data_IF_975418087185
#
_entry.id   IF_975418087185
#
_cell.length_a   1.000
_cell.length_b   1.000
_cell.length_c   1.000
_cell.angle_alpha   90.00
_cell.angle_beta   90.00
_cell.angle_gamma   90.00
#
_symmetry.space_group_name_H-M   'P 1'
#
loop_
_entity.id
_entity.type
_entity.pdbx_description
1 polymer ?
#
# COMPACT_ATOMS: atom_id res chain seq x y z
N UNK A 1 -15.19 -3.72 11.97
CA UNK A 1 -16.57 -3.21 12.45
C UNK A 1 -17.27 -3.99 11.44
N UNK A 2 -16.90 -4.07 10.54
CA UNK A 2 -17.74 -4.59 8.88
C UNK A 2 -17.75 -5.87 8.83
N UNK A 3 -17.02 -7.02 9.26
CA UNK A 3 -17.07 -8.05 8.48
C UNK A 3 -18.09 -9.19 9.73
N UNK A 4 -18.87 -8.26 10.53
CA UNK A 4 -20.10 -9.51 10.94
C UNK A 4 -21.68 -9.15 10.78
N UNK A 5 -21.50 -8.62 9.86
CA UNK A 5 -22.84 -7.60 8.86
C UNK A 5 -23.62 -8.40 7.96
N UNK A 6 -24.15 -10.02 8.48
CA UNK A 6 -25.16 -10.70 7.39
C UNK A 6 -25.69 -9.70 6.41
N UNK A 7 -25.00 -9.27 5.29
CA UNK A 7 -25.55 -8.80 4.34
C UNK A 7 -26.24 -9.33 2.93
N UNK A 8 -26.65 -10.40 3.50
CA UNK A 8 -27.37 -11.81 2.88
C UNK A 8 -28.76 -11.05 2.52
N UNK A 9 -29.03 -10.04 2.85
CA UNK A 9 -30.35 -9.66 1.87
C UNK A 9 -29.97 -8.18 1.66
N UNK A 10 -29.55 -8.22 1.24
CA UNK A 10 -28.59 -6.70 0.09
C UNK A 10 -27.67 -7.20 -0.65
N UNK A 11 -27.48 -8.61 -1.23
CA UNK A 11 -26.79 -8.98 -2.45
C UNK A 11 -26.56 -8.45 -3.30
N UNK A 12 -27.67 -7.46 -3.41
CA UNK A 12 -27.55 -6.74 -5.02
C UNK A 12 -26.42 -5.38 -4.37
N UNK A 13 -26.99 -4.78 -3.68
CA UNK A 13 -26.95 -3.80 -3.31
C UNK A 13 -24.76 -3.97 -2.64
N UNK A 14 -24.98 -4.79 -1.77
CA UNK A 14 -23.21 -5.04 -1.71
C UNK A 14 -22.45 -5.42 -2.96
N UNK A 15 -23.00 -6.22 -3.73
CA UNK A 15 -22.66 -6.76 -5.13
C UNK A 15 -22.19 -5.75 -5.94
N UNK A 16 -23.36 -4.93 -6.17
CA UNK A 16 -22.76 -3.14 -6.83
C UNK A 16 -21.66 -2.79 -5.89
N UNK A 17 -22.27 -1.82 -5.00
CA UNK A 17 -21.08 -1.30 -4.05
C UNK A 17 -19.54 -2.40 -4.02
N UNK A 18 -19.52 -3.26 -3.68
CA UNK A 18 -18.35 -4.28 -3.80
C UNK A 18 -17.93 -4.71 -5.19
N UNK A 19 -18.51 -4.68 -6.35
CA UNK A 19 -18.09 -4.26 -7.95
C UNK A 19 -17.49 -3.24 -8.10
N UNK A 20 -18.35 -2.28 -7.68
CA UNK A 20 -17.42 -0.92 -7.97
C UNK A 20 -16.49 -0.20 -7.18
N UNK A 21 -16.65 -0.44 -5.92
CA UNK A 21 -15.18 -0.15 -4.88
C UNK A 21 -14.15 -0.86 -4.55
N UNK A 22 -14.66 -2.45 -4.73
CA UNK A 22 -13.34 -3.32 -4.28
C UNK A 22 -12.81 -4.50 -4.84
N UNK A 23 -13.68 -4.89 -6.17
CA UNK A 23 -13.09 -5.86 -6.69
C UNK A 23 -11.67 -5.82 -7.75
N UNK A 24 -10.85 -6.20 -7.08
CA UNK A 24 -9.44 -6.73 -8.23
C UNK A 24 -10.02 -7.81 -9.50
N UNK A 25 -10.05 -7.59 -10.49
CA UNK A 25 -10.07 -8.74 -11.49
C UNK A 25 -11.25 -9.65 -11.73
N UNK A 26 -11.88 -9.32 -11.84
CA UNK A 26 -13.70 -10.32 -12.38
C UNK A 26 -13.76 -9.54 -13.62
N UNK A 27 -13.38 -9.15 -14.94
CA UNK A 27 -14.02 -8.72 -16.01
C UNK A 27 -13.10 -7.04 -16.35
N UNK A 28 -12.12 -7.02 -16.17
CA UNK A 28 -11.74 -5.69 -17.15
C UNK A 28 -12.04 -4.46 -16.44
N UNK A 29 -11.90 -4.07 -15.10
CA UNK A 29 -12.37 -2.78 -14.47
C UNK A 29 -10.98 -2.65 -13.35
N UNK A 30 -9.91 -1.78 -13.48
CA UNK A 30 -9.00 -1.08 -13.53
C UNK A 30 -9.17 -0.70 -11.69
N UNK A 31 -8.47 -1.64 -10.84
CA UNK A 31 -8.62 -1.37 -9.85
C UNK A 31 -7.84 -0.26 -8.88
N UNK A 32 -8.41 0.83 -8.29
CA UNK A 32 -7.54 1.90 -7.55
C UNK A 32 -6.95 1.46 -6.80
N UNK A 33 -6.87 -0.32 -5.62
CA UNK A 33 -6.52 -0.51 -4.79
C UNK A 33 -6.06 0.56 -3.57
N UNK A 34 -4.78 0.31 -2.77
CA UNK A 34 -4.87 1.22 -1.88
C UNK A 34 -4.91 2.96 -2.16
N UNK A 35 -4.42 3.48 -3.04
CA UNK A 35 -4.37 4.60 -3.53
C UNK A 35 -5.35 5.09 -3.42
N UNK A 36 -6.90 4.72 -4.08
CA UNK A 36 -8.29 4.59 -3.74
C UNK A 36 -8.68 4.68 -2.77
N UNK A 37 -8.50 3.95 -1.99
CA UNK A 37 -9.13 3.70 -0.54
C UNK A 37 -8.23 4.81 0.46
N UNK A 38 -7.19 5.54 0.32
CA UNK A 38 -6.99 6.85 1.12
C UNK A 38 -7.67 8.00 -0.04
N UNK A 39 -7.89 7.89 -1.50
CA UNK A 39 -8.13 9.14 -2.08
C UNK A 39 -9.91 9.21 -1.41
N UNK A 40 -10.69 8.23 -1.13
CA UNK A 40 -12.06 8.23 -0.68
C UNK A 40 -11.93 8.42 0.78
N UNK A 41 -11.55 8.05 1.18
CA UNK A 41 -11.05 9.06 2.97
C UNK A 41 -10.87 10.45 2.94
N UNK A 42 -10.37 11.28 2.37
CA UNK A 42 -10.49 12.65 1.96
C UNK A 42 -11.63 12.97 1.25
N UNK A 43 -11.92 12.50 0.13
CA UNK A 43 -12.91 12.55 -0.49
C UNK A 43 -14.57 12.57 0.27
N UNK A 44 -14.62 11.42 0.81
CA UNK A 44 -15.99 11.44 1.49
C UNK A 44 -15.87 12.64 3.15
N UNK A 45 -14.83 13.15 3.30
CA UNK A 45 -14.94 13.83 4.74
C UNK A 45 -14.93 15.24 3.98
N UNK A 46 -14.89 15.78 2.63
CA UNK A 46 -15.13 16.87 2.16
C UNK A 46 -16.22 17.13 1.49
N UNK A 47 -16.94 15.72 0.96
CA UNK A 47 -18.45 15.54 0.49
C UNK A 47 -18.89 15.87 2.00
N UNK A 48 -19.14 15.59 2.66
CA UNK A 48 -19.70 15.66 3.92
C UNK A 48 -20.11 16.88 4.69
N UNK A 49 -18.73 17.38 4.32
CA UNK A 49 -18.33 19.24 5.04
C UNK A 49 -19.68 19.66 3.93
N UNK A 50 -19.33 19.46 2.37
CA UNK A 50 -20.67 19.94 1.57
C UNK A 50 -21.62 20.38 1.93
N UNK A 51 -22.20 18.76 2.27
CA UNK A 51 -23.38 18.05 2.20
C UNK A 51 -24.30 18.85 3.50
N UNK A 52 -23.39 19.28 4.94
CA UNK A 52 -23.31 19.61 5.57
C UNK A 52 -23.74 20.92 5.62
N UNK A 53 -23.11 22.10 4.83
CA UNK A 53 -23.04 23.51 4.28
C UNK A 53 -24.40 23.73 3.34
N UNK A 54 -25.01 22.30 2.31
CA UNK A 54 -25.76 22.37 2.02
C UNK A 54 -27.47 21.86 2.48
N UNK A 55 -27.16 21.04 3.68
CA UNK A 55 -28.13 20.77 4.39
C UNK A 55 -28.72 21.89 5.75
N UNK A 56 -28.08 22.98 5.68
CA UNK A 56 -28.04 23.74 6.79
C UNK A 56 -29.47 24.87 6.30
N UNK A 57 -29.48 24.85 4.87
CA UNK A 57 -31.04 25.21 4.23
C UNK A 57 -32.15 24.71 4.74
N UNK A 58 -32.28 23.49 5.11
CA UNK A 58 -33.39 22.34 5.38
C UNK A 58 -34.15 23.16 6.34
N UNK A 59 -35.22 22.68 6.63
CA UNK A 59 -35.99 23.11 7.67
C UNK A 59 -36.03 22.06 9.39
N UNK A 60 -35.68 22.87 9.88
CA UNK A 60 -35.58 22.44 12.03
C UNK A 60 -36.17 20.80 12.04
N UNK A 61 -37.25 20.80 11.52
CA UNK A 61 -37.99 19.12 11.12
C UNK A 61 -37.52 18.26 10.52
N UNK A 62 -36.72 18.59 10.10
CA UNK A 62 -35.80 17.06 9.58
C UNK A 62 -34.25 17.26 10.07
N UNK A 63 -33.81 17.91 11.25
CA UNK A 63 -32.86 18.16 11.56
C UNK A 63 -32.02 16.44 11.90
N UNK A 64 -32.72 15.63 12.84
CA UNK A 64 -32.50 14.37 13.05
C UNK A 64 -32.46 13.48 12.27
N UNK A 65 -32.91 13.74 10.48
CA UNK A 65 -32.67 13.10 9.67
C UNK A 65 -31.27 13.09 8.96
N UNK A 66 -31.20 14.23 9.06
CA UNK A 66 -29.76 14.55 8.62
C UNK A 66 -28.65 13.53 8.51
N UNK A 67 -28.22 13.36 10.04
CA UNK A 67 -26.85 12.70 10.39
C UNK A 67 -27.36 10.54 10.11
N UNK A 68 -28.44 10.48 9.89
CA UNK A 68 -28.53 9.44 10.00
C UNK A 68 -29.30 8.58 8.67
N UNK A 69 -29.59 9.81 7.96
CA UNK A 69 -30.03 9.11 6.64
C UNK A 69 -29.30 9.80 5.55
N UNK A 70 -29.48 11.17 5.42
CA UNK A 70 -28.84 12.23 4.16
C UNK A 70 -27.59 11.89 4.10
N UNK A 71 -27.13 12.25 4.85
CA UNK A 71 -25.27 12.19 5.02
C UNK A 71 -24.96 10.95 4.65
N UNK A 72 -24.96 9.56 4.85
CA UNK A 72 -25.08 8.19 4.89
C UNK A 72 -25.08 8.41 3.13
N UNK A 73 -26.17 8.01 2.90
CA UNK A 73 -27.04 7.82 1.77
C UNK A 73 -26.25 8.68 0.30
N UNK A 74 -27.01 9.89 0.88
CA UNK A 74 -26.16 10.89 -0.37
C UNK A 74 -24.85 11.08 -0.66
N UNK A 75 -23.79 11.02 0.60
CA UNK A 75 -22.65 10.55 0.78
C UNK A 75 -22.29 9.94 0.36
N UNK A 76 -22.42 8.56 0.23
CA UNK A 76 -21.71 7.87 -0.22
C UNK A 76 -22.13 6.89 -1.37
N UNK A 77 -22.87 7.61 -1.88
CA UNK A 77 -23.78 7.62 -3.44
C UNK A 77 -23.02 8.71 -4.29
N UNK A 78 -22.59 9.99 -3.80
CA UNK A 78 -21.79 10.89 -4.80
C UNK A 78 -20.22 10.44 -4.48
N UNK A 79 -19.36 10.05 -3.18
CA UNK A 79 -18.60 9.05 -3.40
C UNK A 79 -17.93 7.75 -4.34
N UNK A 80 -19.11 7.07 -4.23
CA UNK A 80 -19.36 5.62 -5.30
C UNK A 80 -19.33 6.14 -6.44
N UNK A 81 -19.95 7.24 -7.23
CA UNK A 81 -19.88 8.07 -8.35
C UNK A 81 -18.86 8.33 -8.78
N UNK A 82 -17.84 9.17 -8.06
CA UNK A 82 -16.64 10.19 -8.05
C UNK A 82 -15.78 9.06 -7.97
N UNK A 83 -15.56 7.85 -7.54
CA UNK A 83 -14.86 6.68 -7.80
C UNK A 83 -14.56 6.02 -8.70
N UNK A 84 -16.00 5.64 -9.11
CA UNK A 84 -16.03 5.08 -10.48
C UNK A 84 -15.52 5.68 -11.98
N UNK A 85 -16.10 6.63 -12.03
CA UNK A 85 -15.94 7.30 -13.15
C UNK A 85 -14.69 8.46 -13.15
N UNK A 86 -14.58 8.55 -11.97
CA UNK A 86 -13.26 9.81 -12.24
C UNK A 86 -11.96 9.31 -11.34
N UNK A 87 -12.19 8.55 -10.19
CA UNK A 87 -11.14 8.11 -9.86
C UNK A 87 -10.10 7.02 -9.88
N UNK A 88 -11.08 6.10 -9.88
CA UNK A 88 -10.50 4.56 -10.26
C UNK A 88 -9.97 4.40 -12.12
N UNK A 89 -10.18 5.12 -12.91
CA UNK A 89 -9.55 5.02 -14.33
C UNK A 89 -8.52 5.80 -14.16
N UNK A 90 -8.50 6.58 -13.46
CA UNK A 90 -7.14 7.66 -13.32
C UNK A 90 -5.80 6.81 -12.25
N UNK A 91 -5.86 6.13 -11.40
CA UNK A 91 -5.59 5.06 -10.35
C UNK A 91 -5.31 4.10 -10.94
N UNK A 92 -5.86 3.70 -11.36
CA UNK A 92 -5.94 1.76 -12.06
C UNK A 92 -4.91 2.59 -12.98
N UNK A 93 -5.13 3.40 -14.02
CA UNK A 93 -3.69 3.47 -14.98
C UNK A 93 -2.25 3.82 -14.72
N UNK A 94 -2.48 4.64 -13.43
CA UNK A 94 -1.13 4.50 -12.87
C UNK A 94 -0.86 3.43 -11.86
N UNK A 95 -1.79 2.49 -11.51
CA UNK A 95 -1.33 1.60 -11.15
C UNK A 95 -0.89 0.32 -11.97
N UNK A 96 -1.83 0.54 -13.25
CA UNK A 96 -1.58 -0.82 -14.24
C UNK A 96 -0.35 -0.45 -14.88
N UNK A 97 0.40 1.02 -15.34
CA UNK A 97 1.71 1.30 -15.13
C UNK A 97 2.73 1.19 -14.76
N UNK A 98 2.57 0.87 -13.55
CA UNK A 98 3.70 0.59 -12.23
C UNK A 98 3.72 -1.04 -12.58
N UNK A 99 2.39 -1.63 -12.51
CA UNK A 99 2.85 -2.92 -12.46
C UNK A 99 3.28 -3.75 -14.01
N UNK A 100 3.16 -2.96 -14.78
CA UNK A 100 3.59 -3.78 -16.22
C UNK A 100 4.93 -3.14 -16.24
N UNK A 101 5.24 -2.04 -15.72
CA UNK A 101 7.38 -1.77 -15.68
C UNK A 101 7.63 -3.10 -15.16
N UNK A 102 7.31 -3.18 -14.05
CA UNK A 102 7.96 -4.10 -12.89
C UNK A 102 7.91 -5.60 -13.31
N UNK A 103 6.78 -5.60 -13.97
CA UNK A 103 6.70 -7.14 -15.28
C UNK A 103 7.69 -6.94 -16.07
N UNK A 104 8.04 -6.08 -16.76
CA UNK A 104 8.99 -6.16 -17.94
C UNK A 104 10.15 -6.34 -17.14
N UNK A 105 10.59 -5.49 -16.55
CA UNK A 105 11.86 -5.62 -15.56
C UNK A 105 12.01 -7.42 -14.87
N UNK A 106 11.19 -7.95 -14.84
CA UNK A 106 11.54 -9.34 -14.20
C UNK A 106 11.14 -10.41 -15.63
N UNK A 107 10.26 -10.13 -16.34
CA UNK A 107 10.51 -10.56 -17.28
C UNK A 107 12.06 -10.66 -18.62
N UNK A 108 12.82 -9.34 -17.95
CA UNK A 108 14.14 -9.10 -18.69
C UNK A 108 14.97 -9.45 -18.54
N UNK A 109 14.93 -10.60 -16.91
CA UNK A 109 15.65 -11.06 -15.91
C UNK A 109 16.98 -10.41 -15.59
N UNK A 110 16.46 -8.80 -15.30
CA UNK A 110 17.06 -8.11 -14.32
C UNK A 110 16.87 -7.64 -13.11
N UNK A 111 16.98 -8.99 -12.14
CA UNK A 111 16.23 -9.41 -10.92
C UNK A 111 17.29 -8.92 -10.17
N UNK A 112 17.97 -8.09 -10.26
CA UNK A 112 19.35 -7.20 -9.23
C UNK A 112 18.06 -6.01 -9.16
N UNK A 113 18.02 -5.29 -10.22
CA UNK A 113 17.50 -3.65 -10.87
C UNK A 113 16.05 -3.51 -10.16
N UNK A 114 14.95 -4.79 -10.27
CA UNK A 114 13.91 -5.43 -9.52
C UNK A 114 13.56 -5.14 -8.10
N UNK A 115 14.91 -5.93 -7.60
CA UNK A 115 14.90 -6.16 -6.51
C UNK A 115 15.29 -4.69 -5.89
N UNK A 116 16.51 -3.83 -6.36
CA UNK A 116 16.56 -2.38 -6.00
C UNK A 116 15.54 -1.37 -5.86
N UNK A 117 14.39 -1.88 -7.12
CA UNK A 117 13.42 -0.47 -7.18
C UNK A 117 12.03 -0.74 -5.86
N UNK A 118 12.01 -2.48 -6.22
CA UNK A 118 11.41 -2.87 -4.72
C UNK A 118 11.58 -2.44 -3.24
N UNK A 119 12.97 -2.54 -3.33
CA UNK A 119 13.29 -2.27 -2.15
C UNK A 119 13.53 -0.86 -1.52
N UNK A 120 13.55 -0.03 -2.64
CA UNK A 120 13.74 1.57 -2.83
C UNK A 120 12.28 2.34 -2.59
N UNK A 121 11.42 1.28 -3.79
CA UNK A 121 9.65 1.96 -2.95
C UNK A 121 9.33 1.60 -1.84
N UNK A 122 9.91 0.61 -0.99
CA UNK A 122 9.24 0.45 0.64
C UNK A 122 9.46 1.65 1.60
N UNK A 123 10.64 1.93 1.03
CA UNK A 123 11.40 3.59 1.71
C UNK A 123 11.07 4.70 1.55
N UNK A 124 9.93 5.05 0.51
CA UNK A 124 9.76 6.09 0.03
C UNK A 124 8.94 6.83 1.00
N UNK A 125 7.65 6.08 1.02
CA UNK A 125 6.69 6.48 2.17
C UNK A 125 6.18 5.88 3.27
N UNK A 126 7.45 4.74 3.68
CA UNK A 126 6.91 3.78 4.55
C UNK A 126 6.00 2.99 5.15
N UNK A 127 5.21 2.78 4.42
CA UNK A 127 3.85 2.26 4.44
C UNK A 127 2.89 2.97 3.83
N UNK A 128 3.05 3.93 3.13
CA UNK A 128 2.22 4.55 2.05
C UNK A 128 1.92 4.31 0.72
N UNK A 129 1.15 4.92 -0.06
CA UNK A 129 0.89 4.13 -1.33
C UNK A 129 1.53 3.55 -2.37
N UNK A 130 3.57 4.06 -2.30
CA UNK A 130 3.94 3.54 -3.33
C UNK A 130 4.84 1.87 -2.27
N UNK A 131 5.02 2.24 -1.15
CA UNK A 131 5.11 0.67 -0.18
C UNK A 131 4.47 0.03 -0.47
N UNK A 132 2.82 0.11 -0.91
CA UNK A 132 1.79 -0.94 -0.73
C UNK A 132 1.67 -1.17 -1.80
N UNK A 133 2.09 -0.16 -2.92
CA UNK A 133 2.18 -1.17 -4.81
C UNK A 133 3.39 -1.91 -4.84
N UNK A 134 4.19 -1.52 -4.28
CA UNK A 134 5.52 -2.79 -4.40
C UNK A 134 4.91 -3.61 -3.40
N UNK A 135 4.14 -3.95 -2.65
CA UNK A 135 3.50 -5.44 -1.65
C UNK A 135 2.68 -5.67 -2.67
N UNK A 136 2.00 -4.85 -2.69
CA UNK A 136 0.96 -5.65 -3.81
C UNK A 136 1.22 -6.40 -5.16
N UNK A 137 2.64 -5.84 -5.75
CA UNK A 137 3.33 -6.29 -6.51
C UNK A 137 3.84 -7.94 -6.34
N UNK A 138 4.41 -8.00 -5.35
CA UNK A 138 5.30 -9.08 -4.59
C UNK A 138 4.08 -10.04 -4.34
N UNK A 139 3.18 -9.54 -4.00
CA UNK A 139 1.82 -10.88 -3.50
C UNK A 139 1.20 -11.26 -4.88
N UNK A 140 1.24 -10.55 -5.96
CA UNK A 140 0.91 -11.05 -7.09
C UNK A 140 2.14 -11.76 -8.07
N UNK A 141 3.26 -11.96 -7.51
CA UNK A 141 3.83 -12.71 -8.06
C UNK A 141 3.85 -13.84 -7.26
N UNK A 142 3.37 -13.68 -5.82
CA UNK A 142 3.57 -14.89 -5.30
C UNK A 142 2.20 -15.97 -5.48
N UNK A 143 1.17 -15.08 -6.22
CA UNK A 143 0.06 -16.03 -6.94
C UNK A 143 0.59 -16.37 -7.84
N UNK A 144 0.93 -15.64 -9.04
CA UNK A 144 1.55 -16.31 -10.37
C UNK A 144 2.61 -17.55 -10.21
N UNK A 145 3.67 -17.29 -9.06
CA UNK A 145 4.41 -19.14 -8.97
C UNK A 145 3.49 -20.03 -9.02
N UNK A 146 2.80 -19.27 -7.71
CA UNK A 146 1.49 -20.94 -7.25
C UNK A 146 0.58 -21.19 -8.49
N UNK A 147 0.34 -20.67 -9.19
CA UNK A 147 -0.59 -20.83 -10.77
C UNK A 147 0.52 -21.73 -11.15
N UNK A 148 2.16 -20.94 -11.47
CA UNK A 148 2.93 -21.89 -12.18
C UNK A 148 3.08 -23.21 -11.96
N UNK A 149 3.57 -23.27 -10.52
CA UNK A 149 3.55 -24.83 -9.80
C UNK A 149 2.18 -25.64 -9.93
N UNK A 150 1.31 -24.96 -9.97
CA UNK A 150 -0.18 -25.83 -10.08
C UNK A 150 0.02 -26.60 -11.85
N UNK A 151 0.33 -25.63 -12.51
CA UNK A 151 0.44 -26.37 -14.03
C UNK A 151 1.58 -27.14 -13.99
N UNK A 152 2.52 -27.88 -13.05
CA UNK A 152 3.23 -28.62 -13.63
C UNK A 152 4.90 -28.09 -13.17
N UNK A 153 4.94 -26.61 -12.96
CA UNK A 153 6.54 -25.54 -13.36
C UNK A 153 7.28 -26.24 -11.83
N UNK A 154 8.17 -26.34 -12.25
CA UNK A 154 9.16 -26.94 -10.66
C UNK A 154 9.20 -25.61 -9.99
N UNK A 155 9.19 -25.75 -8.85
CA UNK A 155 9.35 -24.72 -7.50
C UNK A 155 10.88 -24.01 -7.61
N UNK A 156 11.98 -24.87 -8.55
CA UNK A 156 13.63 -24.48 -8.92
C UNK A 156 13.52 -23.65 -10.00
N UNK A 157 12.46 -23.41 -10.66
CA UNK A 157 12.34 -22.98 -12.33
C UNK A 157 12.56 -21.27 -12.32
N UNK A 158 13.57 -20.88 -12.99
CA UNK A 158 13.50 -19.56 -12.89
C UNK A 158 12.56 -18.65 -13.16
N UNK A 159 11.49 -18.83 -13.52
CA UNK A 159 10.25 -18.05 -13.51
C UNK A 159 9.93 -17.96 -12.37
N UNK A 160 9.22 -18.97 -11.04
CA UNK A 160 8.59 -18.87 -10.31
C UNK A 160 10.16 -18.53 -9.16
N UNK A 161 11.08 -18.86 -9.42
CA UNK A 161 12.65 -18.18 -8.38
C UNK A 161 12.31 -16.77 -8.44
N UNK A 162 12.17 -16.21 -9.70
CA UNK A 162 12.06 -14.40 -9.72
C UNK A 162 11.10 -14.06 -9.06
N UNK A 163 9.81 -14.97 -8.97
CA UNK A 163 8.59 -14.59 -8.04
C UNK A 163 9.05 -14.33 -6.73
N UNK A 164 9.79 -15.18 -5.91
CA UNK A 164 10.10 -15.66 -4.66
C UNK A 164 11.20 -14.26 -4.44
N UNK A 165 12.05 -14.03 -5.29
CA UNK A 165 12.86 -13.03 -5.28
C UNK A 165 12.33 -11.62 -4.72
N UNK A 166 11.51 -11.80 -5.96
CA UNK A 166 11.07 -10.36 -5.55
C UNK A 166 10.72 -10.09 -4.34
N UNK A 167 9.19 -10.61 -3.88
CA UNK A 167 8.91 -10.75 -2.60
C UNK A 167 10.53 -10.55 -1.39
N UNK A 168 11.17 -11.48 -1.82
CA UNK A 168 12.22 -10.98 -0.67
C UNK A 168 12.87 -10.01 -0.78
N UNK A 169 13.36 -9.43 -1.82
CA UNK A 169 13.56 -7.84 -2.08
C UNK A 169 12.54 -7.17 -1.62
N UNK A 170 11.22 -7.17 -1.49
CA UNK A 170 10.02 -5.67 -0.90
C UNK A 170 10.43 -6.02 0.86
N UNK A 171 10.63 -7.58 1.21
CA UNK A 171 10.69 -7.42 2.68
C UNK A 171 11.52 -7.31 2.95
N UNK A 172 12.75 -7.28 2.83
CA UNK A 172 14.47 -6.70 2.89
C UNK A 172 14.59 -5.48 2.84
N UNK A 173 14.12 -4.54 1.63
CA UNK A 173 13.99 -3.05 1.52
C UNK A 173 12.80 -2.48 2.89
N UNK A 174 11.90 -3.04 3.05
CA UNK A 174 10.75 -2.54 4.27
C UNK A 174 11.46 -2.94 5.74
N UNK A 175 12.25 -3.48 5.66
CA UNK A 175 13.02 -4.05 7.29
C UNK A 175 14.16 -2.84 7.13
N UNK A 176 14.61 -2.28 6.18
CA UNK A 176 15.83 -1.07 6.41
C UNK A 176 15.56 0.32 7.13
N UNK A 177 14.51 0.54 6.62
CA UNK A 177 14.38 1.92 7.46
C UNK A 177 14.56 1.94 9.05
N UNK A 178 13.40 1.06 9.84
CA UNK A 178 13.38 1.42 11.31
C UNK A 178 14.79 0.66 11.58
N UNK A 179 15.13 -0.43 11.27
CA UNK A 179 16.66 -1.24 11.65
C UNK A 179 17.84 -0.07 11.52
N UNK A 180 17.70 0.57 10.49
CA UNK A 180 18.79 1.69 9.87
C UNK A 180 19.07 2.70 11.04
N UNK A 181 17.46 3.81 11.28
CA UNK A 181 17.17 4.17 12.63
C UNK A 181 17.83 4.14 13.76
N UNK A 182 17.32 2.76 14.11
CA UNK A 182 17.56 2.06 15.56
C UNK A 182 19.00 2.35 15.72
N UNK A 183 20.23 1.62 14.25
CA UNK A 183 21.72 1.59 14.34
C UNK A 183 22.07 3.37 14.42
N UNK A 184 21.77 4.12 13.74
CA UNK A 184 21.86 5.60 14.25
C UNK A 184 21.59 5.91 15.29
N UNK A 185 20.66 5.55 15.83
CA UNK A 185 20.29 5.87 17.67
C UNK A 185 21.41 5.82 18.72
N UNK A 186 21.62 4.37 17.97
CA UNK A 186 23.17 3.82 18.75
C UNK A 186 23.89 4.28 18.65
N UNK A 187 24.34 4.50 17.81
CA UNK A 187 26.31 4.74 16.98
C UNK A 187 26.38 6.67 16.84
N UNK A 188 24.86 7.27 17.17
CA UNK A 188 25.29 9.14 16.61
C UNK A 188 24.41 9.16 17.87
N UNK A 189 23.84 8.86 19.01
CA UNK A 189 22.76 9.36 20.19
C UNK A 189 23.14 11.00 20.15
N UNK A 190 24.33 11.73 20.05
CA UNK A 190 23.87 13.10 20.19
C UNK A 190 23.04 13.80 18.74
N UNK A 191 22.90 13.22 18.07
CA UNK A 191 22.08 13.38 17.10
C UNK A 191 20.81 13.29 17.06
N UNK A 192 19.88 13.04 18.15
CA UNK A 192 18.64 12.19 18.14
C UNK A 192 17.95 12.99 19.80
N UNK A 193 16.94 13.07 19.75
CA UNK A 193 16.66 13.61 21.12
C UNK A 193 16.23 12.37 21.79
N UNK A 194 15.78 12.80 23.17
CA UNK A 194 15.66 11.97 24.03
C UNK A 194 14.55 11.13 23.76
N UNK A 195 13.60 11.26 23.47
CA UNK A 195 12.07 10.58 22.85
C UNK A 195 12.73 9.80 21.47
N UNK A 196 13.62 10.08 21.01
CA UNK A 196 13.94 9.40 19.56
C UNK A 196 15.21 8.65 20.25
N UNK A 197 15.57 8.85 21.01
CA UNK A 197 16.69 7.33 21.36
C UNK A 197 16.08 6.52 22.55
N UNK A 198 14.94 6.59 23.24
CA UNK A 198 14.18 5.89 23.95
C UNK A 198 13.31 4.64 22.60
N UNK A 199 12.90 5.15 21.86
CA UNK A 199 12.16 4.43 20.86
C UNK A 199 13.15 3.77 20.05
N UNK A 200 14.41 3.44 19.58
CA UNK A 200 15.29 2.33 18.83
C UNK A 200 15.41 1.24 19.36
N UNK A 201 15.20 0.52 20.56
CA UNK A 201 14.49 -1.37 20.76
C UNK A 201 13.62 -1.31 20.41
N UNK A 202 12.28 -0.31 19.90
CA UNK A 202 11.14 -0.88 19.70
C UNK A 202 11.15 -0.58 18.02
N UNK A 203 11.93 0.33 17.35
CA UNK A 203 12.60 0.40 16.24
C UNK A 203 13.06 -0.96 15.53
N UNK A 204 13.91 -1.15 16.27
CA UNK A 204 14.79 -2.35 15.80
C UNK A 204 13.98 -3.90 15.94
N UNK A 205 13.24 -3.55 16.96
CA UNK A 205 11.86 -4.93 16.67
C UNK A 205 10.83 -4.84 15.46
N UNK A 206 10.30 -3.59 15.33
CA UNK A 206 9.85 -3.48 14.45
C UNK A 206 10.48 -3.91 13.35
N UNK A 207 11.44 -3.34 12.95
CA UNK A 207 12.49 -3.75 11.68
C UNK A 207 12.83 -4.99 11.05
N UNK A 208 12.74 -5.78 12.60
CA UNK A 208 13.08 -7.52 12.32
C UNK A 208 11.65 -7.89 12.27
N UNK A 209 10.28 -7.15 12.21
CA UNK A 209 9.11 -7.75 12.07
C UNK A 209 8.34 -7.21 10.66
N UNK A 210 9.39 -6.45 9.88
CA UNK A 210 8.61 -5.78 8.34
C UNK A 210 7.95 -4.93 8.52
N UNK A 211 7.78 -4.15 9.89
CA UNK A 211 7.11 -2.57 10.38
C UNK A 211 7.92 -1.51 9.91
N UNK A 212 7.63 -1.77 8.46
CA UNK A 212 8.68 -0.09 7.81
C UNK A 212 7.86 1.44 8.68
N UNK A 213 6.93 1.11 9.33
CA UNK A 213 6.22 2.99 9.82
C UNK A 213 7.01 2.78 11.43
N UNK A 214 7.82 2.14 11.63
CA UNK A 214 8.22 2.44 12.95
C UNK A 214 9.17 3.90 12.29
N UNK A 215 10.14 4.00 11.20
CA UNK A 215 10.66 4.95 10.82
C UNK A 215 9.58 6.26 10.25
N UNK A 216 8.39 6.20 10.30
CA UNK A 216 7.68 7.43 10.25
C UNK A 216 8.36 8.99 10.93
N UNK A 217 7.88 8.38 12.55
CA UNK A 217 8.11 9.82 13.54
C UNK A 217 9.40 10.84 13.08
N UNK A 218 10.74 9.84 12.60
CA UNK A 218 11.83 10.30 11.87
C UNK A 218 11.80 11.33 10.97
N UNK A 219 11.06 9.67 9.91
CA UNK A 219 10.74 10.81 8.68
C UNK A 219 9.78 12.22 9.03
N UNK A 220 8.95 12.17 9.30
CA UNK A 220 8.36 13.62 10.18
C UNK A 220 9.22 14.77 10.43
N UNK A 221 10.30 14.09 11.15
CA UNK A 221 10.85 15.61 11.76
C UNK A 221 12.09 15.90 10.94
N UNK A 222 12.80 14.50 10.50
CA UNK A 222 13.90 15.39 9.01
C UNK A 222 13.42 14.79 7.78
N UNK A 223 12.36 14.41 7.17
CA UNK A 223 12.29 14.32 6.16
C UNK A 223 13.24 14.46 4.96
N UNK A 224 14.58 15.05 4.71
CA UNK A 224 15.06 15.71 3.70
C UNK A 224 16.40 14.86 3.99
N UNK A 225 16.54 14.31 4.88
CA UNK A 225 18.01 13.60 5.08
C UNK A 225 17.67 11.96 5.23
N UNK A 226 16.51 11.58 5.87
CA UNK A 226 15.69 10.42 6.54
C UNK A 226 15.43 9.84 5.50
N UNK A 227 14.79 10.12 4.49
CA UNK A 227 14.03 9.63 3.47
C UNK A 227 15.00 9.29 1.91
N UNK A 228 15.99 10.25 1.88
CA UNK A 228 16.91 9.84 0.84
C UNK A 228 18.03 8.76 1.53
N UNK A 229 18.24 9.03 2.44
CA UNK A 229 19.44 7.69 2.95
C UNK A 229 18.11 6.48 3.29
N UNK A 230 17.04 6.19 3.78
CA UNK A 230 16.35 4.91 3.97
C UNK A 230 15.92 4.45 2.09
N UNK A 231 15.67 5.52 1.40
CA UNK A 231 15.74 4.98 0.33
C UNK A 231 16.75 4.08 -0.87
N UNK A 232 18.20 4.91 -0.19
CA UNK A 232 19.07 4.35 -1.13
C UNK A 232 19.13 3.05 -0.63
N UNK A 233 19.14 3.28 0.94
CA UNK A 233 19.53 1.91 1.75
C UNK A 233 18.90 0.19 1.72
N UNK A 234 17.68 0.74 1.66
CA UNK A 234 16.64 -0.31 1.03
C UNK A 234 16.58 -0.74 -0.46
N UNK A 235 17.13 0.19 -1.28
CA UNK A 235 17.24 0.10 -2.49
C UNK A 235 18.23 -1.28 -2.59
N UNK A 236 19.58 -0.42 -2.20
CA UNK A 236 20.88 -1.65 -1.96
C UNK A 236 20.72 -2.57 -1.43
N UNK A 237 19.80 -2.64 0.09
CA UNK A 237 19.33 -4.39 0.71
C UNK A 237 18.05 -5.10 -0.33
N UNK A 238 17.86 -4.59 -1.08
CA UNK A 238 16.49 -5.09 -2.46
C UNK A 238 17.18 -5.77 -3.24
N UNK A 239 18.10 -4.66 -4.04
CA UNK A 239 19.10 -5.34 -5.07
C UNK A 239 20.05 -6.16 -4.78
N UNK A 240 20.93 -6.39 -3.46
CA UNK A 240 21.51 -7.58 -2.74
C UNK A 240 20.74 -8.64 -2.64
N UNK A 241 19.57 -8.67 -2.02
CA UNK A 241 18.94 -9.64 -2.00
C UNK A 241 18.44 -10.47 -3.71
N UNK A 242 18.09 -9.72 -4.36
CA UNK A 242 17.81 -9.46 -5.91
C UNK A 242 19.18 -10.59 -6.37
N UNK A 243 20.56 -10.10 -6.28
CA UNK A 243 21.82 -10.40 -6.90
C UNK A 243 22.06 -11.88 -6.39
N UNK A 244 21.96 -12.26 -4.67
CA UNK A 244 22.27 -13.08 -3.97
C UNK A 244 21.02 -14.53 -3.91
N UNK A 245 19.95 -13.67 -4.70
CA UNK A 245 18.71 -14.66 -5.11
C UNK A 245 18.33 -15.52 -3.77
N UNK A 246 18.13 -14.07 -2.79
CA UNK A 246 17.54 -14.86 -2.02
C UNK A 246 15.48 -14.52 -2.07
N UNK A 247 15.36 -15.65 -1.35
CA UNK A 247 13.99 -16.49 -1.73
C UNK A 247 13.11 -16.59 -0.27
N UNK A 248 11.84 -15.62 -0.64
CA UNK A 248 10.42 -15.68 0.35
C UNK A 248 9.28 -16.29 -0.14
N UNK A 249 8.85 -17.36 0.48
CA UNK A 249 7.89 -18.10 0.11
C UNK A 249 6.86 -17.79 0.67
#
# INVERSE_FOLDING_TARGET
LFTDYDWGNLSGFSDFVGRFAFQGEHGGTTVSGFLGGILVGFLAGYIILGLKKLCEKLPDSLEGIKPTLIYPVVGMFIVSVLMCFIFNPIIGLINTGLSTMLTALAKAGLITLLGCLLGAMMAIDMGGPINKAAYVFGTGMLATASDLMASGVQSTDPAVQACYIAMASIMVGGMVPPIGIALACHFFPKKFTGAERASKVSNLVMGCSFITEGAIPFAASDPAHVIPCTLVGAGVAGGLSGFFGCTLM
#
